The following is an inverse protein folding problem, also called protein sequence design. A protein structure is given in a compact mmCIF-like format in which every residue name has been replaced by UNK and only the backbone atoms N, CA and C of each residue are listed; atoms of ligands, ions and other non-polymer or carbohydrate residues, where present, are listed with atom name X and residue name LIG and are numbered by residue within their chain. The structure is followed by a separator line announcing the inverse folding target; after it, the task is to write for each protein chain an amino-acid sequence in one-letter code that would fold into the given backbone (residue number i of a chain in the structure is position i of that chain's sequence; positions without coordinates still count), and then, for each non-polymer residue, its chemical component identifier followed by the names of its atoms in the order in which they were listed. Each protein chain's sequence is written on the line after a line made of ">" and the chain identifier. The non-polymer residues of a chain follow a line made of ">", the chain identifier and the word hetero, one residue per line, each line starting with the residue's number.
data_IF_700441023223
#
_entry.id   IF_700441023223
#
_cell.length_a   1.000
_cell.length_b   1.000
_cell.length_c   1.000
_cell.angle_alpha   90.00
_cell.angle_beta   90.00
_cell.angle_gamma   90.00
#
_symmetry.space_group_name_H-M   'P 1'
#
loop_
_entity.id
_entity.type
_entity.pdbx_description
1 polymer ?
#
# COMPACT_ATOMS: atom_id res chain seq x y z
N UNK A 1 19.08 19.83 -61.82
CA UNK A 1 18.27 19.36 -63.01
C UNK A 1 17.02 18.36 -62.80
N UNK A 2 16.50 18.32 -63.73
CA UNK A 2 15.20 17.83 -64.13
C UNK A 2 14.92 16.75 -63.37
N UNK A 3 12.98 16.91 -62.95
CA UNK A 3 11.77 16.66 -63.76
C UNK A 3 11.87 15.05 -64.09
N UNK A 4 10.94 14.14 -63.99
CA UNK A 4 9.10 14.75 -63.84
C UNK A 4 8.57 13.02 -64.02
N UNK A 5 7.62 12.85 -63.09
CA UNK A 5 6.39 12.70 -63.17
C UNK A 5 5.68 11.42 -62.39
N UNK A 6 4.69 11.81 -61.38
CA UNK A 6 3.03 11.61 -61.32
C UNK A 6 2.45 11.21 -62.11
N UNK A 7 1.65 9.76 -61.63
CA UNK A 7 0.44 9.44 -62.05
C UNK A 7 -0.65 9.67 -60.84
N UNK A 8 -1.73 10.57 -60.76
CA UNK A 8 -2.92 11.02 -59.97
C UNK A 8 -4.26 10.52 -61.33
N UNK A 9 -4.84 9.38 -61.05
CA UNK A 9 -6.26 9.99 -61.42
C UNK A 9 -7.00 8.45 -61.60
N UNK A 10 -8.89 8.88 -61.32
CA UNK A 10 -9.48 9.99 -61.22
C UNK A 10 -10.88 8.54 -60.47
N UNK A 11 -12.18 9.42 -59.50
CA UNK A 11 -12.76 8.75 -59.44
C UNK A 11 -13.84 9.72 -60.95
N UNK A 12 -14.74 8.65 -60.69
CA UNK A 12 -16.58 9.31 -60.72
C UNK A 12 -17.11 8.17 -61.74
N UNK A 13 -18.80 8.38 -61.62
CA UNK A 13 -19.60 7.28 -61.20
C UNK A 13 -20.90 6.90 -61.91
N UNK A 14 -21.58 6.44 -61.26
CA UNK A 14 -23.16 5.82 -61.35
C UNK A 14 -22.86 4.13 -61.95
N UNK A 15 -24.26 3.65 -61.02
CA UNK A 15 -25.11 3.05 -61.45
C UNK A 15 -26.03 2.68 -60.26
N UNK A 16 -27.65 3.16 -60.64
CA UNK A 16 -28.38 2.99 -59.19
C UNK A 16 -29.06 1.43 -59.65
N UNK A 17 -28.95 0.73 -58.79
CA UNK A 17 -30.04 -1.19 -58.59
C UNK A 17 -30.58 -0.95 -57.55
N UNK A 18 -31.70 -0.74 -57.32
CA UNK A 18 -32.43 -0.99 -55.35
C UNK A 18 -32.68 -2.38 -55.73
N UNK A 19 -32.19 -3.51 -54.73
CA UNK A 19 -33.05 -4.80 -54.52
C UNK A 19 -33.13 -4.56 -52.65
N UNK A 20 -34.41 -4.32 -52.34
CA UNK A 20 -34.89 -4.46 -51.36
C UNK A 20 -35.04 -6.13 -51.05
N UNK A 21 -34.58 -6.29 -50.00
CA UNK A 21 -34.82 -8.04 -49.18
C UNK A 21 -35.33 -7.58 -47.75
N UNK A 22 -36.90 -7.75 -47.30
CA UNK A 22 -37.33 -7.41 -45.93
C UNK A 22 -36.79 -8.60 -45.37
N UNK A 23 -35.58 -8.60 -44.50
CA UNK A 23 -35.31 -8.98 -43.83
C UNK A 23 -36.08 -8.63 -41.93
N UNK A 24 -36.96 -9.94 -41.46
CA UNK A 24 -37.25 -9.72 -40.46
C UNK A 24 -36.38 -9.48 -39.08
N UNK A 25 -36.85 -8.88 -38.15
CA UNK A 25 -35.85 -8.78 -36.91
C UNK A 25 -35.87 -9.87 -36.50
N UNK A 26 -34.55 -10.90 -36.24
CA UNK A 26 -34.03 -11.73 -35.27
C UNK A 26 -34.22 -11.83 -33.62
N UNK A 27 -35.54 -12.23 -32.97
CA UNK A 27 -35.64 -11.93 -31.94
C UNK A 27 -34.17 -13.14 -31.41
N UNK A 28 -33.34 -12.26 -30.79
CA UNK A 28 -32.35 -12.93 -29.81
C UNK A 28 -33.12 -13.25 -28.61
N UNK A 29 -33.35 -14.41 -28.46
CA UNK A 29 -33.71 -15.45 -27.42
C UNK A 29 -32.42 -15.54 -26.66
N UNK A 30 -32.58 -15.21 -25.47
CA UNK A 30 -31.50 -15.50 -24.84
C UNK A 30 -31.84 -16.42 -24.09
N UNK A 31 -31.25 -17.90 -24.05
CA UNK A 31 -31.34 -19.22 -23.46
C UNK A 31 -31.24 -18.83 -21.91
N UNK A 32 -32.32 -19.17 -21.16
CA UNK A 32 -31.81 -18.82 -19.30
C UNK A 32 -31.42 -19.81 -19.01
N UNK A 33 -30.19 -20.33 -19.59
CA UNK A 33 -29.05 -21.84 -19.10
C UNK A 33 -27.51 -21.47 -19.09
N UNK A 34 -27.68 -20.66 -18.53
CA UNK A 34 -26.22 -20.37 -17.92
C UNK A 34 -26.47 -19.33 -16.69
N UNK A 35 -27.34 -18.86 -15.99
CA UNK A 35 -26.39 -18.53 -14.83
C UNK A 35 -26.61 -19.47 -13.07
N UNK A 36 -25.47 -20.46 -13.03
CA UNK A 36 -25.33 -21.57 -12.26
C UNK A 36 -23.95 -20.76 -11.32
N UNK A 37 -24.30 -19.85 -10.57
CA UNK A 37 -23.17 -20.11 -9.22
C UNK A 37 -22.59 -18.54 -9.52
N UNK A 38 -22.93 -17.51 -9.71
CA UNK A 38 -23.02 -16.64 -8.40
C UNK A 38 -23.58 -16.58 -7.63
N UNK A 39 -22.88 -17.24 -5.98
CA UNK A 39 -23.99 -17.26 -5.25
C UNK A 39 -23.75 -15.79 -4.21
N UNK A 40 -25.47 -15.24 -4.52
CA UNK A 40 -26.00 -14.29 -3.27
C UNK A 40 -25.04 -14.77 -2.21
N UNK A 41 -24.75 -14.08 -1.79
CA UNK A 41 -24.27 -14.18 -0.23
C UNK A 41 -25.71 -13.83 0.52
N UNK A 42 -26.11 -14.45 1.09
CA UNK A 42 -27.27 -14.44 1.74
C UNK A 42 -27.21 -12.39 2.80
N UNK A 43 -28.23 -12.57 2.44
CA UNK A 43 -28.30 -10.86 3.69
C UNK A 43 -28.31 -10.84 5.25
N UNK A 44 -27.94 -12.41 5.17
CA UNK A 44 -27.86 -12.62 6.80
C UNK A 44 -27.02 -12.43 7.54
N UNK A 45 -25.63 -12.48 6.68
CA UNK A 45 -24.13 -12.01 7.12
C UNK A 45 -23.84 -10.75 7.53
N UNK A 46 -24.61 -9.41 6.41
CA UNK A 46 -24.39 -8.63 6.98
C UNK A 46 -25.30 -8.13 8.33
N UNK A 47 -26.13 -8.91 8.65
CA UNK A 47 -27.05 -8.83 10.16
C UNK A 47 -25.92 -8.42 10.90
N UNK A 48 -25.04 -9.21 10.92
CA UNK A 48 -24.14 -9.83 12.42
C UNK A 48 -22.80 -9.01 12.27
N UNK A 49 -22.73 -7.93 11.30
CA UNK A 49 -21.11 -6.83 11.72
C UNK A 49 -21.42 -5.78 12.10
N UNK A 50 -20.45 -5.46 12.94
CA UNK A 50 -20.78 -4.14 13.70
C UNK A 50 -20.89 -2.52 12.98
N UNK A 51 -21.17 -1.80 13.59
CA UNK A 51 -21.58 -0.26 13.30
C UNK A 51 -20.16 -0.08 12.12
N UNK A 52 -20.13 0.92 11.52
CA UNK A 52 -19.17 1.58 10.92
C UNK A 52 -18.15 2.43 11.55
N UNK A 53 -18.78 2.75 12.89
CA UNK A 53 -17.97 3.93 13.67
C UNK A 53 -16.55 3.25 14.28
N UNK A 54 -17.03 1.84 14.44
CA UNK A 54 -15.30 1.69 14.77
C UNK A 54 -14.66 1.34 13.86
N UNK A 55 -14.45 1.28 12.30
CA UNK A 55 -14.05 1.00 11.64
C UNK A 55 -13.91 2.23 10.95
N UNK A 56 -14.45 3.28 10.94
CA UNK A 56 -14.05 4.73 10.60
C UNK A 56 -13.13 5.24 11.86
N UNK A 57 -13.21 5.06 13.17
CA UNK A 57 -12.26 5.13 13.84
C UNK A 57 -10.64 4.37 14.00
N UNK A 58 -10.55 3.29 12.98
CA UNK A 58 -9.08 3.14 12.92
C UNK A 58 -8.72 3.64 11.97
N UNK A 59 -9.38 4.03 10.86
CA UNK A 59 -8.60 4.95 9.69
C UNK A 59 -8.50 6.52 10.00
N UNK A 60 -9.41 6.68 10.97
CA UNK A 60 -9.31 8.17 11.67
C UNK A 60 -8.01 7.71 12.39
N UNK A 61 -7.54 7.24 13.23
CA UNK A 61 -6.11 6.74 13.93
C UNK A 61 -4.67 6.51 12.94
N UNK A 62 -5.28 6.38 12.02
CA UNK A 62 -4.02 6.12 11.09
C UNK A 62 -3.63 7.36 9.85
N UNK A 63 -4.78 8.27 10.35
CA UNK A 63 -4.97 9.62 9.34
C UNK A 63 -4.74 10.67 10.14
N UNK A 64 -3.25 10.82 11.18
CA UNK A 64 -3.30 11.73 12.58
C UNK A 64 -2.54 12.68 12.29
N UNK A 65 -2.48 14.06 13.02
CA UNK A 65 -1.40 15.19 13.08
C UNK A 65 -1.38 16.27 11.96
N UNK A 66 -2.43 16.12 11.04
CA UNK A 66 -2.45 16.66 9.75
C UNK A 66 -2.60 18.32 9.81
N UNK A 67 -2.90 18.78 10.90
CA UNK A 67 -2.48 20.16 11.51
C UNK A 67 -1.03 20.34 11.78
N UNK A 68 -0.01 19.78 12.56
CA UNK A 68 1.32 19.86 11.75
C UNK A 68 1.72 20.04 10.31
N UNK A 69 1.19 19.39 9.27
CA UNK A 69 1.60 19.59 7.94
C UNK A 69 1.97 20.77 7.79
N UNK A 70 1.73 22.01 8.31
CA UNK A 70 1.78 23.27 7.95
C UNK A 70 3.17 24.07 8.46
N UNK A 71 4.07 22.69 9.33
CA UNK A 71 5.09 23.51 10.20
C UNK A 71 6.14 22.47 9.56
N UNK A 72 5.97 21.62 8.47
CA UNK A 72 7.39 20.48 7.58
C UNK A 72 7.57 21.24 6.62
N UNK A 73 9.04 21.26 6.86
CA UNK A 73 9.68 21.61 5.56
C UNK A 73 9.98 20.43 4.07
N UNK A 74 9.70 20.94 3.05
CA UNK A 74 10.13 19.65 1.92
C UNK A 74 10.95 19.58 2.04
N UNK A 75 11.38 17.99 1.09
CA UNK A 75 12.74 17.66 1.00
C UNK A 75 12.50 17.51 -0.26
N UNK A 76 13.30 18.15 -0.99
CA UNK A 76 13.53 18.44 -3.27
C UNK A 76 14.84 17.84 -3.16
N UNK A 77 14.82 16.50 -4.40
CA UNK A 77 15.74 15.89 -4.44
C UNK A 77 15.64 16.29 -6.24
N UNK A 78 16.30 16.80 -6.92
CA UNK A 78 16.18 16.79 -8.67
C UNK A 78 15.05 17.62 -8.86
N UNK A 79 14.49 18.33 -7.92
CA UNK A 79 13.44 19.10 -8.37
C UNK A 79 12.49 18.65 -8.15
N UNK A 80 12.08 17.67 -7.33
CA UNK A 80 10.72 16.60 -6.57
C UNK A 80 10.66 16.33 -5.68
N UNK A 81 9.75 17.13 -5.37
CA UNK A 81 9.60 16.93 -3.72
C UNK A 81 9.61 15.50 -2.99
N UNK A 82 10.08 14.54 -2.51
CA UNK A 82 10.35 13.27 -2.22
C UNK A 82 10.10 13.04 -0.62
N UNK A 83 9.86 13.99 0.68
CA UNK A 83 8.87 13.49 1.60
C UNK A 83 9.06 15.31 2.30
N UNK A 84 9.19 15.51 3.47
CA UNK A 84 8.93 16.17 4.39
C UNK A 84 9.12 16.44 5.65
N UNK A 85 9.81 17.39 6.20
CA UNK A 85 10.66 17.41 7.78
C UNK A 85 10.61 18.21 8.93
N UNK A 86 10.16 17.00 9.87
CA UNK A 86 9.89 17.93 10.99
C UNK A 86 10.99 18.66 11.23
N UNK A 87 10.52 19.82 12.03
CA UNK A 87 11.66 21.16 12.83
C UNK A 87 13.02 20.41 13.78
N UNK A 88 12.58 19.36 14.17
CA UNK A 88 13.27 18.55 15.03
C UNK A 88 14.59 18.36 14.17
N UNK A 89 13.96 17.19 13.07
CA UNK A 89 14.84 16.75 12.50
C UNK A 89 15.96 17.53 11.45
N UNK A 90 14.94 18.98 11.03
CA UNK A 90 15.25 20.01 10.13
C UNK A 90 17.28 20.40 10.87
N UNK A 91 16.86 20.30 12.57
CA UNK A 91 17.78 20.47 13.22
C UNK A 91 19.17 20.25 13.33
N UNK A 92 19.24 18.81 13.03
CA UNK A 92 20.01 17.50 12.73
C UNK A 92 20.71 17.85 11.22
N UNK A 93 19.99 18.23 10.07
CA UNK A 93 20.00 17.77 8.59
C UNK A 93 21.34 19.17 8.83
N UNK A 94 20.72 20.27 9.10
CA UNK A 94 21.83 21.62 8.96
C UNK A 94 23.09 21.55 9.73
N UNK A 95 23.44 20.24 10.49
CA UNK A 95 24.65 19.99 11.07
C UNK A 95 25.77 19.67 9.75
N UNK A 96 25.16 19.47 8.58
CA UNK A 96 25.89 18.19 7.77
C UNK A 96 25.57 19.58 6.33
N UNK A 97 26.09 20.54 6.31
CA UNK A 97 26.11 21.20 5.21
C UNK A 97 26.51 20.96 3.62
N UNK A 98 27.51 20.28 3.97
CA UNK A 98 28.29 19.03 2.86
C UNK A 98 27.78 18.20 2.34
N UNK A 99 26.28 18.30 2.70
CA UNK A 99 25.25 17.04 2.23
C UNK A 99 23.88 17.63 1.88
N UNK A 100 23.54 18.27 2.77
CA UNK A 100 22.16 19.10 2.70
C UNK A 100 22.00 20.84 3.14
N UNK A 101 21.94 20.98 2.09
CA UNK A 101 21.58 23.11 2.16
C UNK A 101 19.74 22.97 2.45
N UNK A 102 19.87 23.69 3.46
CA UNK A 102 18.11 24.29 4.30
C UNK A 102 18.47 25.67 3.29
N UNK A 103 17.10 25.88 3.05
CA UNK A 103 16.77 27.10 2.36
C UNK A 103 15.77 27.68 2.89
N UNK A 104 15.39 29.08 3.00
CA UNK A 104 13.95 29.46 3.66
C UNK A 104 13.91 29.34 5.48
N UNK A 105 13.16 29.32 5.96
CA UNK A 105 12.46 28.99 7.21
C UNK A 105 11.78 27.91 7.29
N UNK A 106 12.04 27.33 8.24
CA UNK A 106 11.50 26.05 8.60
C UNK A 106 9.79 25.80 8.01
N UNK A 107 8.87 24.96 7.75
CA UNK A 107 7.76 24.98 6.82
C UNK A 107 7.51 25.06 5.62
N UNK A 108 6.60 25.00 5.28
CA UNK A 108 6.08 25.24 3.43
C UNK A 108 6.85 26.18 2.69
N UNK A 109 7.46 27.14 2.97
CA UNK A 109 8.04 28.46 2.67
C UNK A 109 9.71 28.31 2.53
N UNK A 110 10.50 27.00 3.03
CA UNK A 110 11.63 26.47 3.13
C UNK A 110 11.73 25.44 2.19
N UNK A 111 12.28 24.65 2.24
CA UNK A 111 13.17 23.80 1.68
C UNK A 111 14.63 23.03 1.78
N UNK A 112 14.59 21.31 1.99
CA UNK A 112 15.80 20.89 2.17
C UNK A 112 16.17 20.24 1.08
N UNK A 113 17.63 20.93 0.64
CA UNK A 113 17.97 20.00 -1.12
C UNK A 113 19.42 19.20 -0.63
N UNK A 114 19.75 18.50 -1.82
CA UNK A 114 20.94 18.29 -1.49
C UNK A 114 21.66 18.72 -2.42
N UNK A 115 23.46 18.90 -2.25
CA UNK A 115 24.49 19.67 -2.58
C UNK A 115 24.29 19.27 -3.99
N UNK A 116 25.01 20.11 -5.17
CA UNK A 116 24.92 20.22 -5.88
C UNK A 116 25.83 19.00 -6.81
N UNK A 117 26.87 18.57 -6.35
CA UNK A 117 27.84 17.83 -6.44
C UNK A 117 27.38 15.95 -6.34
N UNK A 118 26.41 16.41 -5.43
CA UNK A 118 25.70 14.54 -5.29
C UNK A 118 24.47 14.49 -6.34
N UNK A 119 24.99 14.91 -7.70
CA UNK A 119 24.80 14.68 -9.46
C UNK A 119 24.15 13.44 -9.59
N UNK A 120 23.92 12.25 -9.07
CA UNK A 120 23.71 10.78 -9.33
C UNK A 120 23.02 10.20 -8.14
N UNK A 121 22.58 9.37 -8.04
CA UNK A 121 21.57 8.48 -7.02
C UNK A 121 22.35 8.05 -6.04
N UNK A 122 23.23 7.57 -6.86
CA UNK A 122 24.78 6.75 -5.99
C UNK A 122 25.55 7.39 -5.38
N UNK A 123 26.10 8.80 -5.79
CA UNK A 123 26.47 9.53 -4.74
C UNK A 123 25.70 10.04 -3.72
N UNK A 124 24.24 10.41 -4.13
CA UNK A 124 23.32 10.69 -3.03
C UNK A 124 23.27 10.14 -1.98
N UNK A 125 23.38 8.54 -2.15
CA UNK A 125 22.78 7.17 -1.48
C UNK A 125 24.11 7.11 -0.02
N UNK A 126 25.27 7.42 -1.09
CA UNK A 126 26.40 7.44 -0.14
C UNK A 126 26.52 7.94 1.02
N UNK A 127 26.61 9.26 0.06
CA UNK A 127 26.76 10.95 1.10
C UNK A 127 25.33 10.79 2.73
N UNK A 128 24.51 10.62 2.05
CA UNK A 128 23.39 10.33 2.72
C UNK A 128 23.04 9.43 3.32
N UNK A 129 23.87 8.06 3.58
CA UNK A 129 24.17 7.14 4.31
C UNK A 129 25.11 7.29 5.00
N UNK A 130 26.17 8.00 4.91
CA UNK A 130 27.08 8.23 5.76
C UNK A 130 26.00 9.85 6.81
N UNK A 131 25.99 10.30 6.84
CA UNK A 131 25.00 11.34 7.83
C UNK A 131 24.41 10.43 8.24
N UNK A 132 23.09 9.37 8.23
CA UNK A 132 22.23 8.90 8.67
C UNK A 132 23.01 7.86 9.76
N UNK A 133 24.49 7.32 9.38
CA UNK A 133 25.00 6.30 9.90
C UNK A 133 25.41 7.02 11.14
N UNK A 134 26.22 8.41 11.37
CA UNK A 134 26.37 9.32 12.15
C UNK A 134 25.34 9.51 13.29
N UNK A 135 23.75 9.72 12.57
CA UNK A 135 23.24 10.32 13.44
C UNK A 135 22.28 8.66 14.40
N UNK A 136 22.61 7.73 13.62
CA UNK A 136 22.24 6.26 14.40
C UNK A 136 23.36 5.95 15.41
N UNK A 137 24.86 6.15 15.60
CA UNK A 137 25.96 6.53 16.26
C UNK A 137 25.53 7.21 17.79
N UNK A 138 25.10 7.78 17.15
CA UNK A 138 24.52 9.31 18.24
C UNK A 138 23.46 8.90 18.92
N UNK A 139 22.39 7.89 18.82
CA UNK A 139 21.70 7.48 19.01
C UNK A 139 20.23 7.90 18.98
N UNK A 140 20.08 9.08 17.95
CA UNK A 140 19.39 9.35 17.07
C UNK A 140 17.79 9.09 16.47
N UNK A 141 18.78 7.96 15.83
CA UNK A 141 18.31 7.35 14.44
C UNK A 141 18.08 5.62 15.04
N UNK A 142 17.10 4.98 15.78
CA UNK A 142 17.45 3.60 16.49
C UNK A 142 16.36 2.79 15.25
N UNK A 143 16.13 1.35 15.42
CA UNK A 143 15.81 0.47 15.20
C UNK A 143 16.21 0.09 13.35
N UNK A 144 17.34 0.15 13.14
CA UNK A 144 18.34 0.08 12.33
C UNK A 144 17.98 -1.30 11.44
N UNK A 145 17.72 -1.95 10.39
CA UNK A 145 17.64 -2.68 9.65
C UNK A 145 18.18 -3.75 8.74
N UNK A 146 19.43 -2.50 7.88
CA UNK A 146 20.09 -2.64 6.88
C UNK A 146 19.28 -3.03 5.66
N UNK A 147 18.23 -2.52 6.16
CA UNK A 147 16.94 -2.40 4.55
C UNK A 147 16.63 -1.46 3.98
N UNK A 148 17.38 -1.29 2.83
CA UNK A 148 17.15 0.27 2.09
C UNK A 148 16.22 0.56 1.50
N UNK A 149 15.61 1.88 1.71
CA UNK A 149 14.32 1.97 0.81
C UNK A 149 14.36 2.98 -0.31
N UNK A 150 14.13 2.92 -0.91
CA UNK A 150 14.15 4.03 -2.34
C UNK A 150 12.98 5.12 -2.18
N UNK A 151 14.10 6.09 -1.98
CA UNK A 151 13.66 7.86 -2.12
C UNK A 151 12.92 8.13 -3.88
N UNK A 152 11.63 8.05 -3.95
CA UNK A 152 11.11 8.37 -4.91
C UNK A 152 10.04 9.33 -4.51
N UNK A 153 9.75 9.75 -5.98
CA UNK A 153 8.07 11.04 -6.12
C UNK A 153 7.13 10.12 -5.64
N UNK A 154 7.01 8.89 -6.54
CA UNK A 154 5.82 8.30 -6.96
C UNK A 154 6.43 6.84 -7.59
N UNK A 155 5.65 5.73 -6.67
CA UNK A 155 5.79 4.00 -7.47
C UNK A 155 6.51 3.81 -8.03
N UNK A 156 6.62 4.45 -9.48
CA UNK A 156 7.08 3.96 -10.67
C UNK A 156 8.07 4.82 -11.20
N UNK A 157 8.63 5.53 -10.25
CA UNK A 157 9.73 6.46 -10.82
C UNK A 157 11.10 5.97 -10.55
N UNK A 158 11.88 6.39 -10.88
CA UNK A 158 13.66 5.67 -10.50
C UNK A 158 14.09 6.46 -9.49
N UNK A 159 14.24 5.21 -8.61
CA UNK A 159 14.83 6.09 -7.47
C UNK A 159 15.69 7.70 -7.26
N UNK A 160 15.81 8.55 -6.76
CA UNK A 160 16.45 9.65 -6.82
C UNK A 160 18.01 9.42 -5.66
N UNK A 161 17.75 8.64 -5.05
CA UNK A 161 18.54 8.01 -4.14
C UNK A 161 17.90 6.54 -3.12
N UNK A 162 18.74 5.87 -2.32
CA UNK A 162 18.36 5.15 -1.28
C UNK A 162 18.43 5.46 0.00
N UNK A 163 17.70 4.89 0.92
CA UNK A 163 18.21 5.78 2.56
C UNK A 163 17.65 4.15 3.31
N UNK A 164 18.24 4.21 4.58
CA UNK A 164 17.92 3.27 5.81
C UNK A 164 16.59 3.43 6.11
N UNK A 165 15.70 2.47 5.61
CA UNK A 165 14.56 2.41 6.52
C UNK A 165 14.22 3.28 7.60
N UNK A 166 14.69 3.07 8.64
CA UNK A 166 14.72 3.24 10.19
C UNK A 166 14.78 4.69 9.37
N UNK A 167 15.32 5.59 8.60
CA UNK A 167 15.29 7.18 8.28
C UNK A 167 13.90 7.69 7.65
N UNK A 168 13.09 6.49 7.38
CA UNK A 168 12.20 6.72 6.23
C UNK A 168 10.93 8.28 6.72
N UNK A 169 10.79 8.10 7.73
CA UNK A 169 9.97 8.33 8.65
C UNK A 169 10.24 9.85 9.26
N UNK A 170 11.41 9.79 9.23
CA UNK A 170 12.05 10.80 9.39
C UNK A 170 12.45 12.37 8.49
N UNK A 171 12.93 11.77 7.08
CA UNK A 171 13.28 12.31 6.28
C UNK A 171 11.56 12.01 5.57
N UNK A 172 10.82 12.02 5.86
CA UNK A 172 9.19 12.08 5.80
C UNK A 172 9.45 11.41 3.94
N UNK A 173 9.61 10.54 4.03
CA UNK A 173 9.80 10.00 2.43
C UNK A 173 8.59 9.08 2.13
N UNK A 174 7.76 9.10 1.26
CA UNK A 174 6.63 8.32 0.96
C UNK A 174 7.42 6.95 1.11
N UNK A 175 6.23 5.63 1.92
CA UNK A 175 6.98 4.23 2.22
C UNK A 175 6.39 3.51 1.59
N UNK A 176 6.77 2.48 0.93
CA UNK A 176 5.64 1.22 0.71
C UNK A 176 5.44 -0.14 1.47
N UNK A 177 4.37 -1.08 1.34
CA UNK A 177 4.91 -2.12 2.02
C UNK A 177 3.68 -3.14 1.46
N UNK A 178 4.02 -4.52 1.56
CA UNK A 178 2.81 -5.63 1.18
C UNK A 178 2.15 -6.02 2.27
N UNK A 179 0.93 -5.84 1.86
CA UNK A 179 0.08 -6.57 3.27
C UNK A 179 -0.38 -8.16 2.40
N UNK A 180 -0.89 -9.32 2.76
CA UNK A 180 -1.10 -10.60 2.48
C UNK A 180 -2.38 -10.92 3.11
N UNK A 181 -3.91 -10.88 2.88
CA UNK A 181 -4.82 -11.83 3.71
C UNK A 181 -4.30 -13.15 3.11
N UNK A 182 -4.30 -13.89 3.94
CA UNK A 182 -4.69 -15.29 3.85
C UNK A 182 -5.65 -16.11 4.44
N UNK A 183 -7.05 -16.00 3.98
CA UNK A 183 -7.59 -16.92 3.70
C UNK A 183 -8.21 -18.46 3.60
N UNK A 184 -9.10 -19.02 4.25
CA UNK A 184 -9.72 -20.08 3.95
C UNK A 184 -11.07 -20.62 3.78
N UNK A 185 -11.48 -20.60 2.39
CA UNK A 185 -13.42 -20.66 2.63
C UNK A 185 -13.53 -21.99 3.11
N UNK A 186 -14.61 -21.96 3.85
CA UNK A 186 -15.20 -22.72 4.65
C UNK A 186 -16.56 -23.56 3.69
N UNK A 187 -17.02 -24.69 3.53
CA UNK A 187 -17.85 -25.30 3.54
C UNK A 187 -19.16 -24.51 2.96
N UNK A 188 -19.42 -23.84 4.10
CA UNK A 188 -20.93 -22.88 3.90
C UNK A 188 -20.92 -21.73 3.26
N UNK A 189 -19.61 -21.54 2.57
CA UNK A 189 -19.43 -20.00 1.72
C UNK A 189 -18.46 -19.24 2.75
N UNK A 190 -18.71 -19.58 4.58
CA UNK A 190 -17.88 -18.28 4.78
C UNK A 190 -16.71 -18.49 4.49
N UNK A 191 -16.03 -17.14 5.26
CA UNK A 191 -14.30 -17.00 5.33
C UNK A 191 -13.75 -17.28 6.66
N UNK A 192 -13.05 -17.47 6.73
CA UNK A 192 -11.78 -17.31 8.19
C UNK A 192 -10.77 -16.91 7.13
N UNK A 193 -10.19 -15.87 8.34
CA UNK A 193 -8.90 -15.24 8.18
C UNK A 193 -7.49 -15.96 9.21
N UNK A 194 -6.32 -16.10 8.26
CA UNK A 194 -5.60 -16.56 9.39
C UNK A 194 -4.55 -15.10 9.92
N UNK A 195 -4.30 -14.78 11.22
CA UNK A 195 -4.24 -13.51 12.00
C UNK A 195 -2.95 -14.22 12.55
N UNK A 196 -1.65 -13.23 12.50
CA UNK A 196 -0.65 -13.62 13.04
C UNK A 196 -0.91 -13.01 14.43
N UNK A 197 0.18 -13.33 15.48
CA UNK A 197 0.30 -12.65 16.87
C UNK A 197 1.79 -11.93 16.69
N UNK A 198 2.09 -11.03 16.81
CA UNK A 198 3.35 -10.20 16.73
C UNK A 198 4.54 -10.79 17.62
N UNK A 199 5.46 -11.21 17.59
CA UNK A 199 6.26 -11.80 18.70
C UNK A 199 6.85 -10.09 19.88
N UNK A 200 6.63 -10.80 20.89
CA UNK A 200 6.76 -9.61 22.19
C UNK A 200 8.57 -8.96 21.97
N UNK A 201 8.97 -9.60 21.27
CA UNK A 201 10.68 -9.23 21.32
C UNK A 201 10.87 -7.69 20.08
N UNK A 202 9.44 -7.69 19.26
CA UNK A 202 9.32 -6.84 18.35
C UNK A 202 9.36 -5.19 18.59
N UNK A 203 10.33 -4.34 18.12
CA UNK A 203 10.52 -3.47 18.78
C UNK A 203 9.85 -2.37 18.61
N UNK A 204 8.88 -2.32 17.58
CA UNK A 204 7.06 -1.89 17.48
C UNK A 204 6.06 -2.75 17.49
N UNK A 205 4.88 -2.74 18.64
CA UNK A 205 3.91 -3.30 18.78
C UNK A 205 3.85 -4.80 19.35
N UNK A 206 4.70 -5.02 20.65
CA UNK A 206 4.77 -6.67 20.60
C UNK A 206 3.48 -7.10 20.59
N UNK A 207 3.00 -8.14 20.92
CA UNK A 207 1.79 -8.97 21.15
C UNK A 207 0.79 -8.48 20.47
N UNK A 208 0.59 -7.61 19.35
CA UNK A 208 -0.84 -7.41 18.82
C UNK A 208 -0.92 -8.44 17.89
N UNK A 209 -2.07 -8.30 17.31
CA UNK A 209 -2.13 -8.84 16.40
C UNK A 209 -1.95 -8.01 14.85
N UNK A 210 -1.95 -9.13 13.73
CA UNK A 210 -0.93 -8.34 12.47
C UNK A 210 -1.51 -9.61 11.21
N UNK A 211 -1.36 -9.18 10.58
CA UNK A 211 -1.84 -10.03 9.24
C UNK A 211 -0.48 -11.24 9.07
N UNK A 212 -1.35 -12.82 8.61
CA UNK A 212 -0.72 -13.63 8.12
C UNK A 212 1.07 -13.36 7.79
N UNK A 213 0.81 -12.48 6.85
CA UNK A 213 1.84 -11.83 6.26
C UNK A 213 2.42 -10.22 6.06
N UNK A 214 3.15 -9.82 6.24
CA UNK A 214 2.99 -8.06 6.13
C UNK A 214 4.57 -7.67 6.12
N UNK A 215 5.32 -7.25 5.10
CA UNK A 215 6.69 -6.56 4.85
C UNK A 215 6.69 -5.27 4.40
N UNK A 216 7.49 -4.52 4.74
CA UNK A 216 8.06 -3.34 4.22
C UNK A 216 8.24 -4.02 2.86
N UNK A 217 8.33 -2.61 1.66
CA UNK A 217 9.03 -2.37 0.38
C UNK A 217 9.87 -2.15 0.05
N UNK A 218 11.37 -3.17 0.12
CA UNK A 218 12.67 -2.76 -0.10
C UNK A 218 12.95 -2.41 -1.55
N UNK A 219 13.80 -1.63 -1.93
CA UNK A 219 14.94 -1.73 -2.57
C UNK A 219 15.34 -2.48 -3.40
N UNK A 220 14.96 -2.33 -4.82
CA UNK A 220 15.67 -4.28 -5.76
C UNK A 220 14.76 -5.29 -5.49
N UNK A 221 13.04 -5.10 -4.81
CA UNK A 221 12.43 -6.14 -5.14
C UNK A 221 11.26 -5.64 -5.91
N UNK A 222 10.43 -6.41 -6.35
CA UNK A 222 8.73 -6.11 -6.97
C UNK A 222 8.43 -6.78 -6.02
N UNK A 223 6.66 -6.05 -5.71
CA UNK A 223 5.96 -6.42 -4.21
C UNK A 223 5.32 -8.00 -5.00
N UNK A 224 5.62 -8.25 -5.92
CA UNK A 224 5.96 -9.47 -5.79
C UNK A 224 6.33 -10.89 -5.54
N UNK A 225 7.50 -10.10 -5.96
CA UNK A 225 8.87 -10.94 -5.48
C UNK A 225 9.11 -10.98 -3.58
N UNK A 226 8.83 -9.84 -3.65
CA UNK A 226 8.47 -9.75 -1.48
C UNK A 226 7.46 -9.99 -1.12
N UNK A 227 6.20 -9.97 -1.63
CA UNK A 227 5.33 -10.99 -1.14
C UNK A 227 5.74 -12.86 -1.05
N UNK A 228 6.58 -12.91 -1.86
CA UNK A 228 6.91 -14.32 -2.04
C UNK A 228 8.02 -14.18 -0.81
N UNK A 229 9.28 -13.46 -0.66
CA UNK A 229 9.85 -13.25 0.63
C UNK A 229 9.24 -13.71 1.84
N UNK A 230 8.44 -12.84 1.73
CA UNK A 230 7.77 -12.41 3.70
C UNK A 230 7.00 -13.83 3.50
N UNK A 231 6.18 -14.04 2.71
CA UNK A 231 5.18 -15.64 2.81
C UNK A 231 6.16 -16.64 3.44
N UNK A 232 7.43 -16.87 3.16
CA UNK A 232 8.07 -17.90 3.78
C UNK A 232 8.76 -17.06 5.37
N UNK A 233 9.26 -16.19 5.19
CA UNK A 233 9.74 -16.15 6.05
C UNK A 233 9.15 -15.76 7.32
N UNK A 234 7.83 -15.31 7.33
CA UNK A 234 7.30 -14.90 9.01
C UNK A 234 5.82 -16.13 8.67
N UNK A 235 5.60 -16.72 7.77
CA UNK A 235 4.32 -17.82 8.18
C UNK A 235 4.79 -18.83 7.11
N UNK A 236 5.94 -19.37 6.89
CA UNK A 236 6.14 -20.93 6.03
C UNK A 236 5.17 -21.47 4.69
N UNK A 237 4.89 -20.40 4.36
CA UNK A 237 4.04 -20.38 2.97
C UNK A 237 5.11 -20.15 1.85
N UNK A 238 5.08 -21.93 1.27
CA UNK A 238 5.95 -22.51 0.26
C UNK A 238 5.89 -21.32 -0.97
N UNK A 239 7.08 -21.51 -1.44
CA UNK A 239 6.66 -20.29 -2.96
C UNK A 239 5.52 -20.65 -3.81
N UNK A 240 5.79 -22.01 -4.18
CA UNK A 240 4.04 -22.41 -5.32
C UNK A 240 3.21 -21.88 -4.81
N UNK A 241 2.53 -21.87 -3.84
CA UNK A 241 1.58 -21.26 -2.95
C UNK A 241 1.54 -19.62 -3.27
N UNK A 242 2.22 -19.43 -2.40
CA UNK A 242 2.55 -17.66 -2.39
C UNK A 242 2.45 -17.14 -3.68
N UNK A 243 2.78 -17.46 -4.56
CA UNK A 243 2.95 -17.02 -6.05
C UNK A 243 1.26 -17.40 -6.18
N UNK A 244 0.12 -17.49 -5.69
CA UNK A 244 -1.02 -17.62 -6.43
C UNK A 244 -1.80 -16.26 -5.48
N UNK A 245 -0.98 -15.77 -4.93
CA UNK A 245 -1.59 -14.46 -4.31
C UNK A 245 -1.76 -13.35 -5.40
N UNK A 246 -3.04 -12.90 -5.33
CA UNK A 246 -3.69 -11.92 -6.01
C UNK A 246 -3.57 -10.48 -5.87
N UNK A 247 -2.90 -9.54 -6.13
CA UNK A 247 -2.89 -7.85 -5.86
C UNK A 247 -4.92 -7.71 -6.59
N UNK A 248 -5.00 -6.87 -4.80
CA UNK A 248 -6.32 -6.89 -4.47
C UNK A 248 -6.55 -5.29 -4.69
N UNK A 249 -5.19 -4.07 -4.42
CA UNK A 249 -6.13 -2.89 -4.11
C UNK A 249 -4.68 -2.30 -3.54
N UNK A 250 -4.65 -1.33 -2.90
CA UNK A 250 -3.72 -0.42 -1.76
C UNK A 250 -4.61 0.28 -1.12
N UNK A 251 -4.14 0.21 0.15
CA UNK A 251 -4.34 1.41 1.27
C UNK A 251 -3.62 2.90 1.75
N UNK A 252 -3.69 3.82 1.73
CA UNK A 252 -2.90 4.77 2.22
C UNK A 252 -3.53 5.41 3.03
N UNK A 253 -2.47 6.30 3.91
CA UNK A 253 -2.86 6.95 4.94
C UNK A 253 -1.27 7.83 5.63
N UNK A 254 -1.68 8.89 6.27
CA UNK A 254 -1.07 9.84 6.76
C UNK A 254 -0.44 10.35 7.88
N UNK A 255 0.58 9.37 8.83
CA UNK A 255 0.77 9.96 10.16
C UNK A 255 1.84 10.76 10.06
N UNK A 256 1.40 12.40 10.98
CA UNK A 256 2.86 12.98 11.46
C UNK A 256 2.53 13.02 12.63
N UNK A 257 3.66 12.58 13.84
CA UNK A 257 3.74 11.92 15.21
C UNK A 257 5.17 13.12 15.19
N UNK A 258 5.26 12.67 16.99
CA UNK A 258 6.61 12.93 17.25
C UNK A 258 7.84 12.10 16.40
N UNK A 259 7.33 11.19 15.85
CA UNK A 259 8.92 10.08 15.07
C UNK A 259 8.84 11.12 13.45
N UNK A 260 8.26 12.16 13.31
CA UNK A 260 8.68 12.15 12.00
C UNK A 260 6.74 12.24 10.96
N UNK A 261 7.00 12.61 9.99
CA UNK A 261 6.08 12.32 8.66
C UNK A 261 5.97 11.09 8.13
N UNK A 262 4.34 10.45 7.76
CA UNK A 262 4.52 9.17 7.57
C UNK A 262 3.39 8.87 6.04
N UNK A 263 3.31 9.02 5.01
CA UNK A 263 2.62 8.96 4.57
C UNK A 263 2.91 7.56 3.48
N UNK A 264 2.44 6.43 3.97
CA UNK A 264 1.93 5.57 3.44
C UNK A 264 1.53 4.51 2.28
N UNK A 265 1.92 3.90 1.65
CA UNK A 265 0.74 3.15 0.87
C UNK A 265 0.97 1.85 1.12
N UNK A 266 0.20 0.83 1.68
CA UNK A 266 0.03 -0.97 1.39
C UNK A 266 -0.43 -1.34 0.62
N UNK A 267 0.30 -2.09 -0.60
CA UNK A 267 -0.52 -2.77 -1.08
C UNK A 267 -0.91 -3.95 -0.93
N UNK A 268 -2.11 -4.47 -1.23
CA UNK A 268 -3.29 -5.56 -0.63
C UNK A 268 -3.17 -6.58 -1.38
N UNK A 269 -2.90 -7.73 -1.59
CA UNK A 269 -3.07 -8.89 -2.02
C UNK A 269 -3.72 -9.98 -0.64
N UNK A 270 -4.69 -10.66 -1.57
CA UNK A 270 -6.03 -11.78 -1.06
C UNK A 270 -5.01 -13.19 -1.39
N UNK A 271 -4.44 -14.38 -0.48
CA UNK A 271 -4.25 -15.36 -1.08
C UNK A 271 -5.00 -16.75 -0.20
N UNK A 272 -5.95 -17.17 -1.08
CA UNK A 272 -6.89 -18.48 -0.26
C UNK A 272 -5.65 -19.70 -0.31
N UNK A 273 -5.74 -20.31 1.42
CA UNK A 273 -4.66 -21.47 1.26
C UNK A 273 -5.92 -22.48 1.35
N UNK A 274 -5.35 -23.60 1.22
CA UNK A 274 -5.62 -24.50 1.38
C UNK A 274 -6.01 -25.16 3.03
N UNK A 275 -7.46 -25.87 2.81
CA UNK A 275 -8.16 -25.56 4.65
C UNK A 275 -7.08 -26.85 5.66
N UNK A 276 -6.08 -27.37 5.12
CA UNK A 276 -5.34 -28.62 6.00
C UNK A 276 -3.68 -27.11 6.05
N UNK A 277 -3.73 -26.70 5.14
CA UNK A 277 -2.56 -25.77 6.21
C UNK A 277 -2.37 -24.49 6.86
N UNK A 278 -1.72 -24.97 7.63
CA UNK A 278 -1.29 -24.35 8.84
C UNK A 278 0.09 -23.73 8.95
N UNK A 279 0.27 -22.18 9.07
CA UNK A 279 1.11 -21.56 8.58
C UNK A 279 2.42 -22.04 10.07
N UNK A 280 3.56 -21.51 9.83
CA UNK A 280 4.28 -21.40 10.76
C UNK A 280 5.37 -20.28 10.90
N UNK A 281 6.07 -19.93 12.59
CA UNK A 281 6.79 -18.76 12.46
C UNK A 281 8.30 -19.00 12.08
N UNK A 282 8.76 -18.53 11.67
CA UNK A 282 10.18 -19.29 10.95
C UNK A 282 11.25 -18.08 11.67
N UNK A 283 11.27 -17.08 11.23
CA UNK A 283 11.98 -16.01 11.63
C UNK A 283 12.12 -15.09 13.16
N UNK A 284 10.90 -15.63 13.79
CA UNK A 284 11.11 -15.11 15.36
C UNK A 284 10.21 -13.79 15.13
N UNK A 285 9.88 -13.20 14.05
CA UNK A 285 8.71 -11.52 14.11
C UNK A 285 6.98 -12.60 14.68
N UNK A 286 7.04 -14.08 14.78
CA UNK A 286 5.87 -14.07 14.66
C UNK A 286 5.92 -15.45 15.66
N UNK A 287 4.86 -15.05 16.98
CA UNK A 287 4.62 -15.73 18.48
C UNK A 287 3.57 -16.84 17.57
N UNK A 288 2.37 -16.78 16.84
CA UNK A 288 1.55 -17.72 17.04
C UNK A 288 0.65 -17.25 15.77
N UNK A 289 0.00 -18.11 15.13
CA UNK A 289 -1.27 -18.05 14.30
C UNK A 289 -2.67 -17.83 14.82
N UNK A 290 -3.76 -17.66 14.62
CA UNK A 290 -4.83 -17.97 14.87
C UNK A 290 -5.87 -18.07 13.09
N UNK A 291 -6.58 -18.89 13.18
CA UNK A 291 -7.45 -19.13 12.43
C UNK A 291 -9.00 -18.54 12.94
N UNK A 292 -9.27 -17.42 12.42
CA UNK A 292 -10.74 -16.52 13.12
C UNK A 292 -11.75 -16.31 12.15
N UNK A 293 -12.84 -17.07 11.94
CA UNK A 293 -14.18 -16.22 11.13
C UNK A 293 -13.87 -14.57 11.42
N UNK A 294 -14.42 -14.23 9.74
CA UNK A 294 -14.47 -12.38 9.17
C UNK A 294 -15.19 -12.14 10.25
N UNK A 295 -16.06 -12.71 10.65
CA UNK A 295 -17.42 -11.50 11.53
C UNK A 295 -16.20 -11.43 13.20
N UNK A 296 -15.35 -12.60 13.54
CA UNK A 296 -14.79 -12.32 14.45
C UNK A 296 -13.49 -11.56 14.39
N UNK A 297 -12.79 -11.81 13.18
CA UNK A 297 -11.83 -10.20 12.91
C UNK A 297 -12.69 -8.77 12.98
N UNK A 298 -13.55 -8.72 11.96
CA UNK A 298 -14.22 -7.51 11.81
C UNK A 298 -14.78 -7.42 13.59
N UNK A 299 -15.37 -7.74 14.36
CA UNK A 299 -15.77 -7.45 15.83
C UNK A 299 -14.43 -6.64 16.39
N UNK A 300 -12.81 -7.90 16.41
CA UNK A 300 -11.89 -7.09 17.15
C UNK A 300 -11.48 -6.24 16.43
N UNK A 301 -11.77 -5.80 14.72
CA UNK A 301 -11.07 -4.40 14.07
C UNK A 301 -12.09 -3.12 14.86
N UNK A 302 -13.53 -3.40 14.87
CA UNK A 302 -14.32 -2.34 15.09
C UNK A 302 -14.24 -1.96 16.74
N UNK A 303 -13.54 -2.80 17.63
CA UNK A 303 -14.16 -2.98 19.30
C UNK A 303 -13.32 -2.61 19.42
N UNK A 304 -12.05 -2.92 19.65
CA UNK A 304 -10.57 -2.75 20.27
C UNK A 304 -9.47 -2.33 19.22
N UNK A 305 -8.05 -2.32 20.44
CA UNK A 305 -7.18 -1.88 19.33
C UNK A 305 -6.17 -2.95 19.43
N UNK A 306 -5.97 -4.61 18.81
CA UNK A 306 -5.67 -5.23 19.40
C UNK A 306 -5.06 -5.30 17.95
N UNK A 307 -5.02 -5.33 17.02
CA UNK A 307 -4.30 -5.13 15.98
C UNK A 307 -3.21 -3.73 15.91
N UNK A 308 -2.34 -4.31 15.15
CA UNK A 308 -1.30 -3.11 14.71
C UNK A 308 -1.96 -2.57 14.08
N UNK A 309 -1.77 -0.76 13.87
CA UNK A 309 -2.69 0.12 13.62
C UNK A 309 -3.16 0.06 12.16
N UNK A 310 -1.93 -0.07 11.16
CA UNK A 310 -2.33 -0.03 9.98
C UNK A 310 -3.11 -1.54 9.01
N UNK A 311 -3.09 -1.99 10.00
CA UNK A 311 -3.83 -3.69 9.44
C UNK A 311 -4.94 -3.73 9.49
N UNK A 312 -5.69 -2.82 10.63
CA UNK A 312 -7.39 -2.45 9.93
C UNK A 312 -7.61 -1.70 9.00
N UNK A 313 -6.86 -1.27 8.61
CA UNK A 313 -7.21 -0.37 7.05
C UNK A 313 -7.60 -1.43 5.87
N UNK A 314 -5.97 -2.73 5.95
CA UNK A 314 -5.94 -3.65 5.02
C UNK A 314 -7.54 -4.41 5.29
N UNK A 315 -7.83 -4.79 6.24
CA UNK A 315 -8.57 -6.12 6.55
C UNK A 315 -10.30 -5.16 6.56
N UNK A 316 -10.22 -4.03 7.33
CA UNK A 316 -11.39 -2.89 6.05
C UNK A 316 -11.86 -3.20 4.94
N UNK A 317 -10.61 -2.82 3.71
CA UNK A 317 -10.40 -2.42 2.80
C UNK A 317 -11.26 -4.79 2.27
N UNK A 318 -10.47 -5.22 2.80
CA UNK A 318 -11.28 -7.09 2.46
C UNK A 318 -12.29 -6.87 3.03
N UNK A 319 -12.75 -6.46 4.10
CA UNK A 319 -14.07 -6.42 4.16
C UNK A 319 -15.18 -6.02 3.21
N UNK A 320 -15.02 -4.87 2.46
CA UNK A 320 -15.63 -4.32 1.82
C UNK A 320 -15.45 -4.98 0.31
N UNK A 321 -14.59 -5.28 -0.15
CA UNK A 321 -14.19 -6.02 -1.29
C UNK A 321 -14.57 -7.39 -1.43
N UNK A 322 -14.88 -8.18 -0.33
CA UNK A 322 -15.83 -9.01 0.14
C UNK A 322 -17.17 -9.20 0.23
N UNK A 323 -17.50 -8.12 0.68
CA UNK A 323 -18.58 -7.71 0.80
C UNK A 323 -19.19 -8.35 1.79
N UNK A 324 -18.51 -7.85 3.22
CA UNK A 324 -18.75 -7.93 4.39
C UNK A 324 -19.68 -6.19 5.30
N UNK A 325 -18.98 -5.85 4.44
CA UNK A 325 -19.46 -4.03 4.57
C UNK A 325 -20.20 -3.47 3.00
N UNK A 326 -21.31 -3.44 3.28
CA UNK A 326 -22.52 -2.97 1.98
C UNK A 326 -22.38 -1.30 1.78
N UNK A 327 -23.19 -0.98 0.61
CA UNK A 327 -23.50 0.33 0.70
C UNK A 327 -24.61 1.30 1.22
N UNK A 328 -25.48 0.55 1.76
CA UNK A 328 -26.46 0.44 2.35
C UNK A 328 -26.10 0.81 3.84
N UNK A 329 -25.08 0.71 4.74
CA UNK A 329 -24.61 1.48 5.80
C UNK A 329 -24.38 2.65 5.86
N UNK A 330 -24.73 3.09 6.85
CA UNK A 330 -24.15 4.71 7.01
C UNK A 330 -22.72 5.04 6.85
N UNK A 331 -22.49 5.74 6.70
CA UNK A 331 -20.98 6.05 6.22
C UNK A 331 -20.05 5.47 5.17
N UNK A 332 -20.71 4.27 4.61
CA UNK A 332 -20.08 3.48 3.86
C UNK A 332 -19.20 4.04 2.87
N UNK A 333 -19.50 4.84 2.37
CA UNK A 333 -18.73 6.30 0.95
C UNK A 333 -17.68 6.70 1.85
N UNK A 334 -17.97 7.34 3.14
CA UNK A 334 -16.93 7.53 4.03
C UNK A 334 -15.56 7.08 4.48
N UNK A 335 -15.85 5.63 4.67
CA UNK A 335 -15.13 4.39 5.37
C UNK A 335 -13.86 4.16 3.72
N UNK A 336 -15.09 4.31 2.59
CA UNK A 336 -14.06 3.58 1.36
C UNK A 336 -13.36 4.48 0.78
N UNK A 337 -13.70 6.09 1.30
CA UNK A 337 -12.74 7.05 0.90
C UNK A 337 -11.76 7.36 2.08
N UNK A 338 -12.06 6.97 3.13
CA UNK A 338 -10.96 7.06 4.16
C UNK A 338 -9.38 6.34 4.02
N UNK A 339 -10.00 5.02 3.79
CA UNK A 339 -8.80 4.04 2.83
C UNK A 339 -7.59 4.48 1.84
N UNK A 340 -8.02 5.75 1.29
CA UNK A 340 -7.16 6.45 0.43
C UNK A 340 -6.88 7.98 0.76
N UNK A 341 -6.91 8.21 1.95
CA UNK A 341 -6.52 9.58 2.94
C UNK A 341 -5.06 9.82 2.27
N UNK A 342 -3.72 8.90 2.03
CA UNK A 342 -3.00 9.27 1.82
C UNK A 342 -2.80 9.45 -0.14
N UNK A 343 -1.78 9.95 -0.40
CA UNK A 343 -0.91 10.38 -1.17
C UNK A 343 -0.44 8.76 -2.22
N UNK A 344 -1.28 7.97 -3.01
CA UNK A 344 -1.34 7.02 -3.31
C UNK A 344 -0.16 7.32 -4.74
N UNK A 345 0.19 8.54 -5.38
CA UNK A 345 1.16 8.33 -6.46
C UNK A 345 2.09 8.03 -6.72
#
# INVERSE_FOLDING_TARGET
>A
MRCLQRQLAKRDPSCCAKRHVRGRPATLRVSSAFITSLGTRPASIAANMPTLDGFLQRIRECNTGMEELPTLTPFVVDGKEVGKLKPRFLEQVKRFPEVFIVEGQSGPSGKVTLTADLDTPEKRSEKVAAVLQQLREEGFITGWRNELYPVVPSFSAAPLLLVERAAATLLGIKAYGVHVNGFVRQPDGGLKLWVARRSMTKPLWPGKLDHIVAGGQPHGLSCAANVLKECEEEAGIPAPLAATARPVGAVSYTTISASGYKPDVLFCYDLELPPDFVPTPLDGEVSEFRLLPVEEVAAIVAGSTEFKSNCNLVIIDFLVRHGYLVPEQEGYLQLVAGLRSGDCS
#
